data_IF_099689598305
#
_entry.id   IF_099689598305
#
_cell.length_a   1.000
_cell.length_b   1.000
_cell.length_c   1.000
_cell.angle_alpha   90.00
_cell.angle_beta   90.00
_cell.angle_gamma   90.00
#
_symmetry.space_group_name_H-M   'P 1'
#
loop_
_entity.id
_entity.type
_entity.pdbx_description
1 polymer ?
#
# COMPACT_ATOMS: atom_id res chain seq x y z
N UNK A 1 -1.09 1.82 15.45
CA UNK A 1 -0.75 0.48 14.38
C UNK A 1 -1.86 -0.74 14.16
N UNK A 2 -2.06 -0.33 13.30
CA UNK A 2 -3.52 -1.07 12.44
C UNK A 2 -3.40 -2.46 12.05
N UNK A 3 -4.17 -3.52 12.63
CA UNK A 3 -4.14 -4.78 11.99
C UNK A 3 -4.88 -4.76 10.69
N UNK A 4 -4.43 -5.86 9.45
CA UNK A 4 -4.32 -5.97 8.49
C UNK A 4 -5.05 -7.25 8.36
N UNK A 5 -6.40 -7.28 7.88
CA UNK A 5 -7.26 -8.79 7.57
C UNK A 5 -6.49 -9.62 6.78
N UNK A 6 -6.60 -9.09 5.65
CA UNK A 6 -5.67 -9.82 4.34
C UNK A 6 -5.58 -8.51 2.98
N UNK A 7 -4.85 -9.07 2.05
CA UNK A 7 -4.48 -8.24 1.55
C UNK A 7 -5.50 -9.01 -0.08
N UNK A 8 -6.09 -8.10 -0.75
CA UNK A 8 -6.49 -8.25 -2.31
C UNK A 8 -5.22 -7.62 -3.37
N UNK A 9 -4.34 -8.40 -4.43
CA UNK A 9 -3.93 -7.64 -5.38
C UNK A 9 -4.80 -8.09 -6.36
N UNK A 10 -4.14 -6.60 -7.44
CA UNK A 10 -4.76 -6.62 -8.92
C UNK A 10 -3.63 -6.29 -9.92
N UNK A 11 -3.26 -6.79 -10.84
CA UNK A 11 -1.89 -6.90 -11.61
C UNK A 11 -2.55 -7.13 -13.08
N UNK A 12 -3.56 -5.91 -13.47
CA UNK A 12 -3.85 -6.07 -14.72
C UNK A 12 -3.41 -4.96 -15.66
N UNK A 13 -4.06 -3.90 -16.22
CA UNK A 13 -4.10 -2.62 -16.99
C UNK A 13 -3.59 -1.42 -15.83
N UNK A 14 -4.41 -1.93 -14.67
CA UNK A 14 -4.13 -1.24 -13.40
C UNK A 14 -3.45 -2.15 -11.93
N UNK A 15 -2.76 -1.60 -11.36
CA UNK A 15 -2.00 -2.38 -10.54
C UNK A 15 -2.86 -1.73 -9.30
N UNK A 16 -3.13 -2.69 -8.45
CA UNK A 16 -4.43 -2.47 -6.69
C UNK A 16 -3.00 -2.99 -6.22
N UNK A 17 -3.19 -2.93 -4.88
CA UNK A 17 -2.87 -3.50 -3.62
C UNK A 17 -3.91 -3.05 -2.79
N UNK A 18 -4.43 -3.79 -2.14
CA UNK A 18 -5.66 -2.84 -0.92
C UNK A 18 -5.46 -4.09 0.11
N UNK A 19 -5.53 -3.18 1.30
CA UNK A 19 -4.97 -4.00 2.21
C UNK A 19 -6.68 -3.42 3.34
N UNK A 20 -6.95 -4.82 3.80
CA UNK A 20 -8.41 -4.84 4.90
C UNK A 20 -7.91 -4.48 6.10
N UNK A 21 -7.64 -3.16 6.51
CA UNK A 21 -7.59 -2.95 7.96
C UNK A 21 -8.58 -3.39 8.75
N UNK A 22 -8.56 -3.80 9.81
CA UNK A 22 -9.36 -3.56 11.23
C UNK A 22 -8.97 -2.19 11.74
N UNK A 23 -10.59 -1.95 12.39
CA UNK A 23 -10.48 -0.64 13.20
C UNK A 23 -9.88 -1.20 14.68
N UNK A 24 -9.06 -0.59 15.58
CA UNK A 24 -8.44 -0.93 17.07
C UNK A 24 -9.52 -1.49 17.77
N UNK A 25 -10.46 -0.88 17.51
CA UNK A 25 -11.89 -0.79 18.67
C UNK A 25 -12.84 -1.38 18.20
N UNK A 26 -13.33 -1.77 16.79
CA UNK A 26 -14.21 -2.89 16.59
C UNK A 26 -13.54 -3.66 15.28
N UNK A 27 -12.48 -5.03 15.71
CA UNK A 27 -12.11 -5.47 14.66
C UNK A 27 -13.17 -6.20 13.55
N UNK A 28 -14.41 -6.42 13.52
CA UNK A 28 -15.49 -6.72 12.87
C UNK A 28 -15.65 -5.42 11.94
N UNK A 29 -15.37 -3.96 12.13
CA UNK A 29 -15.06 -3.12 11.27
C UNK A 29 -13.80 -2.65 10.44
N UNK A 30 -13.93 -3.44 8.72
CA UNK A 30 -13.05 -3.05 7.89
C UNK A 30 -12.58 -2.03 7.24
N UNK A 31 -12.07 -0.85 7.02
CA UNK A 31 -11.77 0.14 5.84
C UNK A 31 -10.23 -0.17 5.50
N UNK A 32 -10.80 0.23 3.86
CA UNK A 32 -10.08 -0.48 3.04
C UNK A 32 -8.80 0.93 2.87
N UNK A 33 -7.11 0.50 2.98
CA UNK A 33 -6.11 1.44 2.20
C UNK A 33 -5.72 0.75 0.53
N UNK A 34 -5.79 1.16 0.15
CA UNK A 34 -5.74 1.13 -1.53
C UNK A 34 -4.50 1.55 -1.74
N UNK A 35 -3.54 0.96 -2.58
CA UNK A 35 -2.75 1.29 -3.87
C UNK A 35 -2.91 1.11 -5.06
N UNK A 36 -2.85 2.34 -6.18
CA UNK A 36 -2.92 2.24 -6.94
C UNK A 36 -2.09 3.03 -7.76
N UNK A 37 -1.98 2.28 -9.25
CA UNK A 37 -0.85 2.79 -10.07
C UNK A 37 -1.34 2.20 -11.55
N UNK A 38 -1.53 3.13 -12.51
CA UNK A 38 -2.01 3.01 -13.99
C UNK A 38 -1.07 3.51 -15.19
N UNK A 39 0.17 2.93 -15.13
CA UNK A 39 1.37 2.99 -15.95
C UNK A 39 0.81 3.51 -17.81
N UNK A 40 -0.16 3.07 -17.79
CA UNK A 40 -0.48 3.11 -19.58
C UNK A 40 -1.31 4.47 -19.42
N UNK A 41 -2.04 5.27 -18.35
CA UNK A 41 -1.95 6.68 -18.42
C UNK A 41 -1.05 7.68 -17.87
N UNK A 42 0.00 7.29 -17.05
CA UNK A 42 1.13 8.24 -16.70
C UNK A 42 1.89 9.46 -17.12
N UNK A 43 1.78 9.17 -19.02
CA UNK A 43 2.48 9.77 -19.66
C UNK A 43 1.25 11.00 -19.91
N UNK A 44 0.30 11.03 -19.81
CA UNK A 44 -0.50 12.08 -19.93
C UNK A 44 -0.63 12.95 -18.42
N UNK A 45 -0.14 12.70 -17.49
CA UNK A 45 -0.25 13.21 -16.42
C UNK A 45 1.01 14.18 -15.76
N UNK A 46 0.84 14.94 -14.83
CA UNK A 46 1.82 15.56 -14.25
C UNK A 46 2.47 15.34 -13.39
N UNK A 47 4.20 15.12 -13.34
CA UNK A 47 5.01 14.35 -12.81
C UNK A 47 4.93 14.29 -11.40
N UNK A 48 4.45 15.16 -10.68
CA UNK A 48 3.93 15.12 -9.22
C UNK A 48 2.77 13.94 -9.00
N UNK A 49 1.74 14.11 -9.79
CA UNK A 49 0.60 12.88 -10.26
C UNK A 49 0.80 11.66 -10.66
N UNK A 50 2.59 10.94 -11.12
CA UNK A 50 2.75 9.75 -11.25
C UNK A 50 2.56 8.89 -10.39
N UNK A 51 2.84 7.73 -10.47
CA UNK A 51 3.98 6.88 -9.12
C UNK A 51 2.41 6.19 -8.66
N UNK A 52 2.44 5.96 -7.95
CA UNK A 52 1.19 5.27 -6.86
C UNK A 52 0.42 6.13 -6.20
N UNK A 53 -0.38 6.31 -6.06
CA UNK A 53 -1.47 6.74 -5.47
C UNK A 53 -1.80 5.82 -4.04
N UNK A 54 -2.20 6.61 -2.84
CA UNK A 54 -3.10 5.72 -1.62
C UNK A 54 -3.92 6.76 -1.29
N UNK A 55 -4.74 5.46 -0.99
CA UNK A 55 -6.10 6.19 -0.91
C UNK A 55 -6.64 5.56 0.35
N UNK A 56 -7.04 6.21 1.53
CA UNK A 56 -7.95 5.32 3.04
C UNK A 56 -9.23 5.63 2.94
N UNK A 57 -10.00 4.45 3.31
CA UNK A 57 -11.37 4.93 3.36
C UNK A 57 -11.93 6.42 4.70
N UNK A 58 -11.35 6.08 5.64
CA UNK A 58 -11.36 7.47 7.08
C UNK A 58 -10.58 8.89 6.58
N UNK A 59 -10.18 8.62 5.32
CA UNK A 59 -9.58 10.15 4.86
C UNK A 59 -10.09 10.68 3.71
N UNK A 60 -10.98 9.62 2.86
CA UNK A 60 -11.70 10.26 1.57
C UNK A 60 -12.17 11.51 1.26
N UNK A 61 -12.55 12.35 2.50
CA UNK A 61 -12.86 13.99 2.63
C UNK A 61 -11.15 14.40 1.96
N UNK A 62 -10.30 13.80 2.22
CA UNK A 62 -9.31 15.22 2.21
C UNK A 62 -8.80 15.22 0.71
N UNK A 63 -8.75 16.19 0.25
CA UNK A 63 -8.68 16.71 -1.17
C UNK A 63 -7.15 16.70 -1.79
N UNK A 64 -6.47 15.90 -0.74
CA UNK A 64 -4.91 16.00 -1.00
C UNK A 64 -4.78 14.57 -1.45
N UNK A 65 -4.13 14.30 -2.71
CA UNK A 65 -3.62 13.86 -3.30
C UNK A 65 -2.10 12.85 -2.85
N UNK A 66 -2.57 11.70 -1.78
CA UNK A 66 -1.16 10.85 -1.32
C UNK A 66 -0.52 10.08 -2.00
N UNK A 67 0.66 10.36 -2.07
CA UNK A 67 1.73 9.58 -2.85
C UNK A 67 2.76 8.75 -2.40
N UNK A 68 2.48 7.62 -2.85
CA UNK A 68 3.90 6.68 -2.25
C UNK A 68 4.96 7.32 -1.77
N UNK A 69 5.91 7.01 -1.14
CA UNK A 69 7.02 7.62 -1.09
C UNK A 69 8.32 6.11 -0.54
N UNK A 70 7.95 5.05 0.01
CA UNK A 70 8.25 4.14 0.67
C UNK A 70 7.38 3.07 1.15
N UNK A 71 7.85 1.58 1.05
CA UNK A 71 7.52 0.81 1.72
C UNK A 71 8.52 0.14 2.39
N UNK A 72 8.70 -0.32 3.75
CA UNK A 72 9.14 -0.86 4.18
C UNK A 72 8.87 -2.40 5.06
N UNK A 73 9.23 -3.66 4.67
CA UNK A 73 9.05 -5.12 5.48
C UNK A 73 10.08 -4.69 6.59
N UNK A 74 9.45 -5.19 7.76
CA UNK A 74 9.72 -5.43 8.95
C UNK A 74 9.65 -7.42 9.03
N UNK A 75 10.26 -8.11 8.47
CA UNK A 75 10.12 -9.41 8.89
C UNK A 75 9.57 -9.86 10.08
N UNK A 76 10.47 -10.15 10.95
CA UNK A 76 10.39 -10.34 12.07
C UNK A 76 9.38 -9.71 13.15
N UNK A 77 8.44 -8.72 12.76
CA UNK A 77 7.52 -8.08 13.33
C UNK A 77 6.42 -8.33 12.92
N UNK A 78 6.47 -9.07 11.47
CA UNK A 78 5.49 -9.09 10.75
C UNK A 78 4.67 -7.71 10.77
N UNK A 79 5.30 -6.42 10.09
CA UNK A 79 5.15 -4.80 10.09
C UNK A 79 5.49 -4.76 8.49
N UNK A 80 4.53 -3.73 7.72
CA UNK A 80 4.79 -3.08 6.64
C UNK A 80 4.74 -1.42 7.67
N UNK A 81 5.33 -0.64 6.96
CA UNK A 81 5.56 0.47 6.62
C UNK A 81 5.05 1.31 5.71
N UNK A 82 3.76 1.96 5.61
CA UNK A 82 4.19 2.74 4.21
C UNK A 82 4.41 4.52 4.48
N UNK A 83 4.89 5.07 3.42
CA UNK A 83 4.88 6.29 3.63
C UNK A 83 4.56 6.91 2.70
N UNK A 84 3.70 7.53 2.95
CA UNK A 84 3.15 8.77 1.58
C UNK A 84 3.63 10.15 1.55
N UNK A 85 3.51 10.84 0.88
CA UNK A 85 3.86 12.59 0.86
C UNK A 85 3.35 13.39 2.17
N UNK A 86 2.23 12.69 2.92
CA UNK A 86 1.35 13.73 4.33
C UNK A 86 1.78 12.38 5.35
N UNK A 87 1.37 11.19 5.09
CA UNK A 87 0.79 10.15 5.66
C UNK A 87 2.05 8.81 6.07
N UNK A 88 1.98 8.49 7.44
CA UNK A 88 2.47 7.34 8.08
C UNK A 88 1.81 6.25 8.68
N UNK A 89 1.51 5.24 7.46
CA UNK A 89 0.91 3.91 8.13
C UNK A 89 1.81 2.57 8.17
N UNK A 90 1.66 2.24 9.63
CA UNK A 90 2.16 1.55 10.65
C UNK A 90 1.06 -0.22 10.28
N UNK A 91 1.15 -1.24 9.52
CA UNK A 91 0.32 -2.27 9.49
C UNK A 91 1.14 -3.49 10.15
N UNK A 92 -0.11 -3.72 10.57
CA UNK A 92 0.61 -5.50 11.26
C UNK A 92 0.06 -6.52 10.46
N UNK A 93 0.33 -7.57 9.82
CA UNK A 93 0.16 -8.49 8.88
C UNK A 93 0.49 -9.74 9.43
N UNK A 94 0.51 -10.03 10.91
CA UNK A 94 0.09 -11.09 11.32
C UNK A 94 -0.96 -12.05 11.01
N UNK A 95 -1.96 -11.58 10.70
CA UNK A 95 -2.95 -12.48 10.45
C UNK A 95 -3.11 -13.07 8.63
N UNK A 96 -2.62 -11.90 7.86
CA UNK A 96 -2.22 -12.23 6.36
C UNK A 96 -1.82 -13.07 6.35
N UNK A 97 -2.16 -14.32 5.30
CA UNK A 97 -1.08 -15.47 5.13
C UNK A 97 -0.22 -14.90 4.31
N UNK A 98 1.00 -15.77 3.89
CA UNK A 98 2.48 -15.83 3.21
C UNK A 98 1.94 -15.44 1.59
N UNK A 99 0.83 -16.11 0.78
CA UNK A 99 0.43 -16.50 0.07
C UNK A 99 -0.05 -14.60 -0.84
N UNK A 100 -0.92 -13.95 -0.01
CA UNK A 100 -1.14 -13.04 0.25
C UNK A 100 0.06 -11.74 0.33
N UNK A 101 0.86 -11.79 1.02
CA UNK A 101 2.05 -11.51 1.25
C UNK A 101 3.07 -11.64 0.28
N UNK A 102 3.18 -12.68 -0.69
CA UNK A 102 4.06 -12.60 -1.64
C UNK A 102 3.45 -11.94 -2.81
N UNK A 103 2.23 -11.96 -3.39
CA UNK A 103 1.46 -11.29 -4.65
C UNK A 103 1.56 -10.02 -4.29
N UNK A 104 1.56 -9.58 -3.31
CA UNK A 104 1.43 -7.74 -2.50
C UNK A 104 3.15 -7.66 -2.92
N UNK A 105 4.29 -8.14 -2.10
CA UNK A 105 5.68 -8.65 -2.98
C UNK A 105 5.51 -7.89 -4.09
N UNK A 106 5.60 -8.62 -5.08
CA UNK A 106 5.23 -9.04 -6.40
C UNK A 106 4.81 -7.63 -7.14
N UNK A 107 3.23 -7.02 -6.67
CA UNK A 107 2.96 -6.02 -7.46
C UNK A 107 3.54 -5.02 -6.67
N UNK A 108 4.13 -4.82 -5.45
CA UNK A 108 5.14 -3.78 -5.02
C UNK A 108 6.33 -3.32 -5.93
N UNK A 109 7.08 -5.20 -6.17
CA UNK A 109 8.45 -4.70 -7.92
C UNK A 109 7.21 -4.06 -9.23
N UNK A 110 6.49 -4.50 -9.34
CA UNK A 110 5.63 -4.33 -11.04
C UNK A 110 5.18 -2.59 -10.55
N UNK A 111 4.83 -1.84 -9.33
CA UNK A 111 4.37 -0.92 -9.24
C UNK A 111 5.38 0.20 -9.03
N UNK A 112 6.86 -0.64 -9.11
CA UNK A 112 8.06 0.12 -9.22
C UNK A 112 8.95 -0.11 -9.77
N UNK A 113 8.93 -0.20 -10.84
CA UNK A 113 9.89 -0.22 -12.12
C UNK A 113 10.19 0.94 -13.01
N UNK A 114 10.13 1.66 -12.35
CA UNK A 114 11.36 3.85 -12.85
C UNK A 114 11.16 3.70 -11.41
N UNK A 115 11.48 2.49 -10.09
CA UNK A 115 11.76 3.60 -8.99
C UNK A 115 11.44 4.53 -8.41
N UNK A 116 9.85 4.88 -8.29
CA UNK A 116 9.27 6.12 -7.74
C UNK A 116 8.92 6.07 -6.46
N UNK A 117 9.31 5.05 -5.94
CA UNK A 117 9.62 4.62 -4.30
C UNK A 117 10.24 3.97 -3.80
N UNK A 118 10.43 3.80 -2.44
CA UNK A 118 11.65 3.58 -1.91
C UNK A 118 11.33 1.56 -1.56
N UNK A 119 11.59 0.89 -1.93
CA UNK A 119 11.56 -0.52 -1.19
C UNK A 119 12.65 -1.40 -0.85
N UNK A 120 12.06 -0.97 1.01
CA UNK A 120 13.45 -1.16 2.03
C UNK A 120 13.30 -2.53 2.12
N UNK A 121 13.82 -3.72 2.44
CA UNK A 121 13.69 -4.94 3.32
C UNK A 121 14.18 -4.76 4.81
N UNK A 122 13.98 -4.89 6.18
CA UNK A 122 15.11 -4.97 7.36
C UNK A 122 14.87 -6.55 6.89
N UNK A 123 16.32 -6.98 6.84
CA UNK A 123 16.61 -8.21 6.91
C UNK A 123 17.36 -8.80 8.62
N UNK A 124 17.16 -9.79 9.26
CA UNK A 124 17.08 -10.04 10.60
C UNK A 124 18.69 -9.60 10.91
#
# INVERSE_FOLDING_TARGET
MDTVAFITVELGDDLIVSFAVQKPDDPSWIESLTLLRTPKYEPYRDRDERGVSVSFERFLDDNDQEMLKAVSFFERDAIIELRTTSRHYRLSVRKVNPEELADMREAFHKMNFDNSFRLNRSYP
#
